data_IF_967743764826
#
_entry.id   IF_967743764826
#
_cell.length_a   1.000
_cell.length_b   1.000
_cell.length_c   1.000
_cell.angle_alpha   90.00
_cell.angle_beta   90.00
_cell.angle_gamma   90.00
#
_symmetry.space_group_name_H-M   'P 1'
#
loop_
_entity.id
_entity.type
_entity.pdbx_description
1 polymer ?
#
# COMPACT_ATOMS: atom_id res chain seq x y z
N UNK A 1 31.46 68.47 -7.39
CA UNK A 1 31.02 66.89 -7.18
C UNK A 1 30.69 66.21 -6.21
N UNK A 2 29.37 65.75 -5.68
CA UNK A 2 29.69 64.81 -4.70
C UNK A 2 29.12 63.76 -4.61
N UNK A 3 30.27 62.80 -4.45
CA UNK A 3 29.76 60.93 -5.03
C UNK A 3 29.18 60.61 -3.78
N UNK A 4 27.87 60.09 -4.02
CA UNK A 4 27.05 59.83 -2.92
C UNK A 4 27.45 57.92 -3.22
N UNK A 5 28.07 57.49 -2.53
CA UNK A 5 28.06 56.11 -2.48
C UNK A 5 26.87 55.48 -2.08
N UNK A 6 26.14 54.53 -2.59
CA UNK A 6 25.05 53.50 -1.94
C UNK A 6 25.50 52.15 -1.40
N UNK A 7 25.71 52.69 -0.63
CA UNK A 7 25.99 50.67 -0.12
C UNK A 7 24.84 49.95 0.10
N UNK A 8 24.95 49.06 -1.05
CA UNK A 8 24.09 48.06 -0.85
C UNK A 8 24.24 47.08 0.00
N UNK A 9 23.46 46.97 1.17
CA UNK A 9 23.24 45.80 2.12
C UNK A 9 22.86 44.55 1.63
N UNK A 10 23.53 43.45 1.44
CA UNK A 10 23.26 42.42 0.82
C UNK A 10 22.71 41.63 2.39
N UNK A 11 21.74 41.54 2.81
CA UNK A 11 21.07 40.57 3.84
C UNK A 11 21.33 39.27 3.40
N UNK A 12 22.17 38.19 4.19
CA UNK A 12 21.63 37.03 3.65
C UNK A 12 20.67 36.44 4.45
N UNK A 13 20.11 35.64 3.41
CA UNK A 13 18.76 35.01 3.43
C UNK A 13 19.16 33.70 3.85
N UNK A 14 19.21 33.64 5.74
CA UNK A 14 19.03 32.76 5.97
C UNK A 14 17.93 31.53 5.33
N UNK A 15 17.87 30.78 4.75
CA UNK A 15 16.96 30.02 4.11
C UNK A 15 17.26 28.95 5.26
N UNK A 16 16.23 28.74 6.34
CA UNK A 16 16.12 27.75 7.11
C UNK A 16 15.68 27.03 6.57
N UNK A 17 16.21 26.09 6.17
CA UNK A 17 15.72 24.26 5.94
C UNK A 17 14.97 23.88 7.19
N UNK A 18 13.57 24.20 7.03
CA UNK A 18 12.81 23.59 7.98
C UNK A 18 13.14 21.73 7.86
N UNK A 19 13.92 21.39 8.14
CA UNK A 19 14.13 19.80 8.79
C UNK A 19 12.91 19.70 9.48
N UNK A 20 11.42 19.38 8.85
CA UNK A 20 10.41 18.73 9.30
C UNK A 20 10.72 17.21 9.41
N UNK A 21 11.26 16.96 10.02
CA UNK A 21 11.52 15.31 10.81
C UNK A 21 10.27 14.56 10.59
N UNK A 22 9.74 13.97 9.49
CA UNK A 22 8.61 13.12 9.99
C UNK A 22 8.15 12.17 10.51
N UNK A 23 7.67 12.20 11.55
CA UNK A 23 7.65 11.36 12.63
C UNK A 23 7.01 10.04 11.90
N UNK A 24 7.73 8.91 11.56
CA UNK A 24 7.10 7.46 11.51
C UNK A 24 6.29 7.08 12.09
N UNK A 25 4.86 6.48 11.29
CA UNK A 25 3.72 6.51 11.93
C UNK A 25 3.26 4.89 12.07
N UNK A 26 3.41 4.35 12.94
CA UNK A 26 2.95 2.65 13.23
C UNK A 26 1.52 2.63 12.84
N UNK A 27 1.62 1.43 11.90
CA UNK A 27 0.52 1.02 11.09
C UNK A 27 0.10 -0.08 11.65
N UNK A 28 0.92 -0.74 12.27
CA UNK A 28 0.30 -2.00 12.66
C UNK A 28 0.03 -1.66 14.78
N UNK A 29 -0.93 -2.07 15.29
CA UNK A 29 -1.26 -2.03 16.72
C UNK A 29 -1.24 -3.47 17.42
N UNK A 30 -1.85 -4.49 16.52
CA UNK A 30 -1.64 -5.66 17.33
C UNK A 30 -0.54 -6.39 17.51
N UNK A 31 -0.34 -6.88 18.70
CA UNK A 31 0.98 -7.77 19.08
C UNK A 31 0.55 -8.88 18.81
N UNK A 32 1.24 -9.83 17.40
CA UNK A 32 1.21 -11.37 17.39
C UNK A 32 2.33 -11.84 17.91
N UNK A 33 1.95 -13.11 17.70
CA UNK A 33 3.07 -14.13 17.74
C UNK A 33 4.39 -13.85 16.48
N UNK A 34 3.28 -13.84 15.53
CA UNK A 34 4.07 -13.49 13.96
C UNK A 34 3.90 -11.83 13.85
N UNK A 35 4.99 -11.48 13.85
CA UNK A 35 4.59 -10.26 13.58
C UNK A 35 4.56 -9.58 12.18
N UNK A 36 4.09 -8.45 11.21
CA UNK A 36 3.65 -8.60 9.89
C UNK A 36 4.59 -8.29 9.17
N UNK A 37 4.88 -8.78 8.33
CA UNK A 37 6.37 -8.89 7.70
C UNK A 37 5.91 -8.27 5.83
N UNK A 38 6.49 -8.39 5.54
CA UNK A 38 6.85 -8.35 3.65
C UNK A 38 5.70 -7.13 2.90
N UNK A 39 5.57 -6.04 3.73
CA UNK A 39 4.77 -5.59 3.81
C UNK A 39 4.81 -5.16 2.21
N UNK A 40 3.57 -4.58 1.42
CA UNK A 40 2.89 -3.75 0.65
C UNK A 40 2.09 -2.50 0.87
N UNK A 41 2.35 -1.39 -0.13
CA UNK A 41 1.55 -0.58 0.24
C UNK A 41 1.17 0.33 -1.25
N UNK A 42 0.02 0.69 -1.11
CA UNK A 42 -0.33 1.68 -2.19
C UNK A 42 -1.46 2.65 -2.21
N UNK A 43 -1.45 3.58 -2.98
CA UNK A 43 -1.83 4.66 -2.31
C UNK A 43 -3.11 5.07 -3.78
N UNK A 44 -4.71 5.35 -3.47
CA UNK A 44 -5.81 5.44 -4.35
C UNK A 44 -5.68 6.80 -5.24
N UNK A 45 -5.41 6.14 -6.63
CA UNK A 45 -4.88 7.40 -7.46
C UNK A 45 -6.32 8.40 -7.72
N UNK A 46 -7.26 7.83 -7.27
CA UNK A 46 -8.88 9.17 -7.16
C UNK A 46 -9.20 9.96 -5.82
N UNK A 47 -8.66 9.06 -5.00
CA UNK A 47 -8.29 9.58 -3.59
C UNK A 47 -7.19 9.76 -2.90
N UNK A 48 -6.05 10.47 -2.83
CA UNK A 48 -5.07 10.43 -2.35
C UNK A 48 -4.94 10.87 -0.71
N UNK A 49 -5.93 10.88 0.06
CA UNK A 49 -5.80 10.60 1.28
C UNK A 49 -6.21 9.44 1.30
N UNK A 50 -6.69 8.11 0.37
CA UNK A 50 -6.15 6.97 1.01
C UNK A 50 -5.56 5.69 0.55
N UNK A 51 -4.94 5.28 1.60
CA UNK A 51 -4.06 4.87 1.27
C UNK A 51 -4.19 3.17 2.32
N UNK A 52 -4.14 2.03 1.36
CA UNK A 52 -3.91 0.76 1.82
C UNK A 52 -2.82 -0.41 2.23
N UNK A 53 -2.71 -1.03 2.42
CA UNK A 53 -1.36 -1.99 2.95
C UNK A 53 -1.98 -3.31 3.38
N UNK A 54 -0.75 -4.06 3.32
CA UNK A 54 -0.99 -5.48 3.10
C UNK A 54 0.15 -6.38 4.20
N UNK A 55 0.06 -6.82 5.00
CA UNK A 55 1.32 -7.73 5.71
C UNK A 55 1.14 -9.41 5.33
N UNK A 56 2.33 -9.93 5.89
CA UNK A 56 2.27 -11.40 6.16
C UNK A 56 1.23 -11.29 7.30
N UNK A 57 0.34 -12.48 7.52
CA UNK A 57 0.06 -13.49 6.99
C UNK A 57 -1.29 -13.02 5.83
N UNK A 58 -2.22 -12.57 6.68
CA UNK A 58 -3.54 -12.18 6.27
C UNK A 58 -4.03 -10.63 6.77
N UNK A 59 -2.88 -9.85 6.79
CA UNK A 59 -3.28 -8.58 7.62
C UNK A 59 -3.58 -7.71 6.47
N UNK A 60 -4.22 -6.64 6.50
CA UNK A 60 -4.47 -5.75 5.98
C UNK A 60 -4.89 -4.29 6.77
N UNK A 61 -4.10 -2.97 6.41
CA UNK A 61 -4.95 -1.75 6.71
C UNK A 61 -5.24 -0.83 5.56
N UNK A 62 -5.90 0.06 6.33
CA UNK A 62 -6.00 0.97 5.76
C UNK A 62 -5.91 2.56 6.58
N UNK A 63 -6.09 3.79 5.41
CA UNK A 63 -5.94 5.00 5.81
C UNK A 63 -6.44 5.88 5.18
N UNK A 64 -7.43 7.33 5.63
CA UNK A 64 -8.42 8.23 4.89
C UNK A 64 -7.84 9.37 5.24
N UNK A 65 -6.29 9.33 5.54
CA UNK A 65 -6.03 10.65 5.89
C UNK A 65 -4.44 10.54 5.65
N UNK A 66 -4.19 10.13 4.50
CA UNK A 66 -2.40 10.07 4.01
C UNK A 66 -1.59 9.41 4.55
N UNK A 67 -2.23 8.78 5.56
CA UNK A 67 -1.30 7.59 6.61
C UNK A 67 -0.67 8.30 8.16
N UNK A 68 -1.84 9.11 8.32
CA UNK A 68 -1.19 9.77 9.35
C UNK A 68 -2.09 8.44 10.50
N UNK A 69 -2.82 8.29 10.32
CA UNK A 69 -3.99 7.04 11.10
C UNK A 69 -4.34 5.79 10.56
N UNK A 70 -4.09 4.57 10.86
CA UNK A 70 -3.96 3.31 10.18
C UNK A 70 -5.38 2.45 11.26
N UNK A 71 -6.41 1.92 10.50
CA UNK A 71 -7.18 0.49 10.78
C UNK A 71 -6.58 -0.31 10.44
N UNK A 72 -6.30 -1.66 11.02
CA UNK A 72 -6.54 -2.87 11.06
C UNK A 72 -7.11 -3.93 10.94
N UNK A 73 -7.16 -5.12 9.61
CA UNK A 73 -8.08 -5.88 9.70
C UNK A 73 -7.63 -7.15 9.10
N UNK A 74 -8.14 -8.58 9.42
CA UNK A 74 -7.88 -9.53 8.56
C UNK A 74 -8.46 -9.60 7.65
N UNK A 75 -7.77 -10.16 6.63
CA UNK A 75 -8.30 -10.87 5.20
C UNK A 75 -9.91 -11.85 5.70
N UNK A 76 -10.83 -12.05 5.05
CA UNK A 76 -11.74 -13.07 5.14
C UNK A 76 -11.35 -14.04 4.33
N UNK A 77 -11.44 -15.30 4.72
CA UNK A 77 -11.82 -16.54 4.21
C UNK A 77 -10.67 -17.46 4.80
N UNK A 78 -10.50 -18.70 4.04
CA UNK A 78 -9.42 -19.65 4.48
C UNK A 78 -7.81 -19.14 4.99
N UNK A 79 -7.55 -19.85 5.24
CA UNK A 79 -5.99 -18.83 6.23
C UNK A 79 -4.76 -18.67 4.76
N UNK A 80 -4.73 -17.87 4.59
CA UNK A 80 -4.06 -17.30 3.78
C UNK A 80 -2.05 -17.06 3.79
N UNK A 81 -1.24 -17.65 2.55
CA UNK A 81 -0.21 -17.85 3.40
C UNK A 81 0.97 -16.76 3.46
N UNK A 82 0.38 -15.67 2.51
CA UNK A 82 1.57 -14.55 2.61
C UNK A 82 1.81 -14.24 1.20
N UNK A 83 2.50 -13.03 1.80
CA UNK A 83 3.45 -12.19 0.49
C UNK A 83 2.31 -11.28 -0.41
N UNK A 84 1.55 -11.11 0.19
CA UNK A 84 0.91 -9.87 0.04
C UNK A 84 1.34 -8.76 -1.31
N UNK A 85 -0.01 -8.72 -2.14
CA UNK A 85 0.59 -7.47 -3.21
C UNK A 85 -0.82 -6.27 -3.01
N UNK A 86 -0.69 -4.99 -2.41
CA UNK A 86 -1.80 -4.75 -2.47
C UNK A 86 -1.93 -3.63 -4.12
N UNK A 87 -2.75 -3.23 -4.30
CA UNK A 87 -2.89 -2.30 -5.60
C UNK A 87 -4.30 -1.66 -5.67
N UNK A 88 -4.57 -0.28 -6.27
CA UNK A 88 -5.71 -0.33 -7.17
C UNK A 88 -5.52 0.59 -8.36
N UNK A 89 -7.13 0.56 -8.72
CA UNK A 89 -7.22 0.50 -10.01
C UNK A 89 -7.23 2.17 -10.64
N UNK A 90 -7.47 2.50 -12.13
CA UNK A 90 -7.82 3.54 -12.13
C UNK A 90 -9.36 4.15 -11.89
N UNK A 91 -10.03 3.29 -11.27
CA UNK A 91 -11.65 3.40 -10.49
C UNK A 91 -11.16 3.86 -9.47
N UNK A 92 -10.29 3.35 -8.37
CA UNK A 92 -10.15 3.68 -6.98
C UNK A 92 -10.84 2.35 -6.27
N UNK A 93 -10.98 1.20 -7.12
CA UNK A 93 -11.12 -0.42 -6.50
C UNK A 93 -9.85 -0.62 -6.01
N UNK A 94 -9.80 -1.38 -4.69
CA UNK A 94 -8.85 -1.80 -3.95
C UNK A 94 -8.58 -3.03 -4.30
N UNK A 95 -7.08 -3.85 -4.84
CA UNK A 95 -7.01 -5.18 -4.89
C UNK A 95 -6.03 -5.72 -3.70
N UNK A 96 -6.43 -6.82 -3.55
CA UNK A 96 -5.09 -7.73 -2.22
C UNK A 96 -5.10 -9.36 -2.87
N UNK A 97 -3.62 -8.97 -3.35
CA UNK A 97 -3.17 -10.53 -4.41
C UNK A 97 -2.46 -11.02 -3.16
N UNK A 98 -2.62 -12.72 -2.98
CA UNK A 98 -2.04 -13.44 -2.07
C UNK A 98 -1.47 -14.88 -2.63
N UNK A 99 -0.54 -15.52 -1.69
CA UNK A 99 -0.62 -17.01 -2.03
C UNK A 99 -1.41 -17.52 -1.48
N UNK A 100 -2.20 -18.41 -1.91
CA UNK A 100 -2.95 -19.48 -1.32
C UNK A 100 -2.21 -20.50 -0.03
N UNK A 101 -3.11 -20.92 0.35
CA UNK A 101 -3.08 -21.71 2.10
C UNK A 101 -2.28 -23.08 1.27
N UNK A 102 -0.94 -23.11 2.03
CA UNK A 102 0.02 -24.16 2.11
C UNK A 102 -0.59 -26.05 1.49
N UNK A 103 -0.28 -26.21 0.57
CA UNK A 103 -0.35 -27.41 -0.13
C UNK A 103 -1.78 -27.07 -1.01
N UNK A 104 -2.43 -25.81 -1.21
CA UNK A 104 -3.10 -25.89 -2.15
C UNK A 104 -2.67 -24.47 -2.80
N UNK A 105 -1.42 -24.60 -3.35
CA UNK A 105 -0.52 -23.48 -4.11
C UNK A 105 -1.70 -22.84 -5.32
N UNK A 106 -1.89 -21.60 -5.23
CA UNK A 106 -2.30 -20.93 -6.31
C UNK A 106 -1.92 -19.37 -5.49
N UNK A 107 -2.30 -18.18 -6.95
CA UNK A 107 -1.94 -16.91 -7.05
C UNK A 107 -4.07 -16.56 -6.41
N UNK A 108 -3.96 -15.89 -5.43
CA UNK A 108 -5.60 -15.78 -5.10
C UNK A 108 -5.68 -14.43 -5.43
N UNK A 109 -7.06 -13.07 -5.26
CA UNK A 109 -7.43 -11.71 -5.40
C UNK A 109 -8.64 -11.69 -4.96
N UNK A 110 -8.25 -10.95 -3.88
CA UNK A 110 -9.60 -10.24 -3.29
C UNK A 110 -9.89 -8.73 -4.06
N UNK A 111 -10.79 -8.26 -3.96
CA UNK A 111 -11.43 -7.00 -4.32
C UNK A 111 -12.11 -6.06 -3.04
N UNK A 112 -12.12 -4.87 -2.99
CA UNK A 112 -12.63 -3.90 -2.11
C UNK A 112 -12.75 -2.84 -2.92
N UNK A 113 -14.14 -2.54 -3.18
CA UNK A 113 -14.86 -0.64 -3.36
C UNK A 113 -14.50 0.34 -2.63
N UNK A 114 -14.60 -0.46 -1.20
CA UNK A 114 -14.53 0.95 -0.17
C UNK A 114 -13.12 1.83 0.42
N UNK A 115 -12.04 1.08 -0.14
CA UNK A 115 -11.21 2.30 -0.19
C UNK A 115 -10.45 0.96 0.78
N UNK A 116 -10.38 -0.19 0.70
CA UNK A 116 -9.88 -1.26 1.90
C UNK A 116 -10.37 -2.05 2.92
N UNK A 117 -11.38 -0.75 3.10
CA UNK A 117 -11.86 -1.56 4.56
C UNK A 117 -12.57 -2.84 4.68
N UNK A 118 -13.52 -2.92 3.66
CA UNK A 118 -14.12 -4.55 3.03
C UNK A 118 -13.73 -5.21 2.54
N UNK A 119 -13.36 -6.37 2.20
CA UNK A 119 -12.71 -7.22 1.16
C UNK A 119 -13.75 -8.29 0.50
N UNK A 120 -13.82 -8.50 -0.34
CA UNK A 120 -14.85 -9.80 -1.05
C UNK A 120 -13.50 -11.26 -0.70
N UNK A 121 -14.24 -12.12 -0.54
CA UNK A 121 -13.61 -13.46 -0.34
C UNK A 121 -12.66 -13.57 -1.79
N UNK A 122 -11.24 -14.08 -1.29
CA UNK A 122 -10.48 -14.25 -2.52
C UNK A 122 -10.77 -15.11 -3.14
N UNK A 123 -10.85 -15.57 -4.76
CA UNK A 123 -11.06 -16.32 -5.38
C UNK A 123 -9.29 -16.64 -6.62
N UNK A 124 -9.28 -17.67 -6.67
CA UNK A 124 -8.02 -18.46 -7.27
C UNK A 124 -7.72 -17.59 -8.74
N UNK A 125 -7.07 -17.01 -8.84
CA UNK A 125 -6.69 -16.37 -10.25
C UNK A 125 -5.48 -17.29 -11.16
N UNK A 126 -4.91 -18.13 -10.51
CA UNK A 126 -3.65 -18.65 -11.02
C UNK A 126 -3.07 -20.17 -10.05
N UNK A 127 -2.97 -21.25 -10.84
CA UNK A 127 -2.75 -21.84 -9.89
C UNK A 127 -3.43 -23.54 -9.84
N UNK A 128 -3.35 -24.58 -10.14
CA UNK A 128 -3.95 -25.97 -9.99
C UNK A 128 -3.91 -26.39 -8.91
N UNK A 129 -4.78 -27.45 -8.26
CA UNK A 129 -4.87 -28.61 -7.03
C UNK A 129 -4.06 -29.23 -7.38
N UNK A 130 -2.51 -28.86 -6.92
CA UNK A 130 -0.88 -30.12 -6.51
C UNK A 130 -0.10 -30.48 -8.16
N UNK A 131 -0.25 -29.34 -8.63
CA UNK A 131 0.46 -29.77 -10.21
C UNK A 131 1.28 -28.75 -10.42
N UNK A 132 1.44 -27.93 -9.24
CA UNK A 132 2.06 -26.27 -10.08
C UNK A 132 3.04 -26.46 -8.80
N UNK A 133 4.50 -26.05 -9.42
CA UNK A 133 5.70 -25.62 -8.85
C UNK A 133 5.09 -24.33 -7.70
N UNK A 134 6.04 -24.70 -6.65
CA UNK A 134 5.28 -23.82 -5.68
C UNK A 134 6.16 -22.19 -6.03
N UNK A 135 4.73 -21.30 -5.85
CA UNK A 135 4.71 -20.02 -6.35
C UNK A 135 5.06 -19.31 -5.33
N UNK A 136 6.18 -18.15 -5.58
CA UNK A 136 6.36 -16.98 -4.46
C UNK A 136 6.52 -15.78 -5.74
N UNK A 137 6.20 -14.93 -4.66
CA UNK A 137 5.85 -13.23 -4.45
C UNK A 137 5.67 -13.07 -5.83
N UNK A 138 4.10 -12.75 -5.64
CA UNK A 138 3.29 -11.92 -7.02
C UNK A 138 3.33 -10.96 -6.93
N UNK A 139 2.92 -10.25 -8.29
CA UNK A 139 2.73 -9.04 -8.26
C UNK A 139 1.87 -8.91 -9.34
N UNK A 140 1.26 -7.73 -9.04
CA UNK A 140 -0.20 -6.76 -9.83
C UNK A 140 -0.09 -5.27 -9.85
N UNK A 141 -0.48 -5.42 -11.57
CA UNK A 141 -0.71 -4.45 -12.29
C UNK A 141 -2.25 -3.87 -12.32
N UNK A 142 -2.73 -2.73 -13.32
CA UNK A 142 -3.38 -2.78 -13.98
C UNK A 142 -3.18 -2.14 -15.03
N UNK A 143 -4.31 -2.08 -16.52
CA UNK A 143 -3.82 -1.00 -17.65
C UNK A 143 -4.58 0.14 -16.72
N UNK A 144 -3.50 1.08 -17.79
CA UNK A 144 -3.82 2.46 -16.96
C UNK A 144 -3.89 3.61 -18.56
N UNK A 145 -3.96 2.97 -19.76
CA UNK A 145 -4.53 3.73 -20.50
C UNK A 145 -5.94 4.14 -20.78
N UNK A 146 -6.37 5.00 -21.27
CA UNK A 146 -8.04 4.93 -21.79
C UNK A 146 -8.59 4.42 -22.62
N UNK A 147 -7.59 3.16 -23.60
CA UNK A 147 -7.92 3.06 -24.38
C UNK A 147 -9.01 1.38 -24.04
N UNK A 148 -10.12 1.23 -24.76
CA UNK A 148 -10.76 0.02 -24.67
C UNK A 148 -10.33 -1.47 -25.21
N UNK A 149 -9.93 -2.43 -25.06
CA UNK A 149 -9.55 -3.59 -25.62
C UNK A 149 -10.30 -4.16 -26.30
#
# INVERSE_FOLDING_TARGET
>A
MKIKIAILLLLPSLLFAQNDVKKNVQVNKSSSYFEPEEMTIAINPVNPNNFIAGANLDWFYYSFDKGKTWTEGKMPGPVIYGDPMVYFDMLGNAYYCHLGPFGNTGILIARSSDGGKTWSESKKIYGNNGSVPFMDKEWLTSDRSDTKY
#
